data_IF_194508998153
#
_entry.id   IF_194508998153
#
_cell.length_a   1.000
_cell.length_b   1.000
_cell.length_c   1.000
_cell.angle_alpha   90.00
_cell.angle_beta   90.00
_cell.angle_gamma   90.00
#
_symmetry.space_group_name_H-M   'P 1'
#
loop_
_entity.id
_entity.type
_entity.pdbx_description
1 polymer ?
#
# COMPACT_ATOMS: atom_id res chain seq x y z
N UNK A 1 -11.99 -9.35 -11.34
CA UNK A 1 -11.24 -8.88 -11.25
C UNK A 1 -11.59 -7.67 -12.25
N UNK A 2 -12.81 -7.23 -12.80
CA UNK A 2 -13.06 -6.25 -13.59
C UNK A 2 -12.85 -4.69 -12.57
N UNK A 3 -13.03 -4.53 -11.35
CA UNK A 3 -12.56 -3.37 -10.67
C UNK A 3 -11.01 -3.07 -10.74
N UNK A 4 -9.99 -3.52 -10.72
CA UNK A 4 -8.92 -3.71 -11.05
C UNK A 4 -8.33 -3.42 -12.27
N UNK A 5 -9.16 -3.84 -13.10
CA UNK A 5 -9.03 -2.93 -14.05
C UNK A 5 -9.23 -2.10 -14.58
N UNK A 6 -10.44 -1.23 -13.95
CA UNK A 6 -11.15 0.04 -14.07
C UNK A 6 -10.27 1.27 -13.43
N UNK A 7 -9.41 0.33 -12.75
CA UNK A 7 -8.40 1.84 -11.57
C UNK A 7 -7.01 1.64 -12.82
N UNK A 8 -6.92 0.66 -13.51
CA UNK A 8 -5.42 0.70 -14.64
C UNK A 8 -5.59 1.68 -15.52
N UNK A 9 -6.51 1.67 -16.38
CA UNK A 9 -6.90 1.85 -17.61
C UNK A 9 -6.61 4.08 -18.06
N UNK A 10 -5.59 4.18 -18.34
CA UNK A 10 -5.34 5.72 -18.54
C UNK A 10 -4.61 6.74 -17.52
N UNK A 11 -3.34 6.43 -17.56
CA UNK A 11 -2.40 7.17 -16.31
C UNK A 11 -3.09 6.45 -15.26
N UNK A 12 -2.05 7.00 -14.34
CA UNK A 12 -1.91 6.67 -12.69
C UNK A 12 -2.59 8.07 -12.26
N UNK A 13 -3.72 8.15 -12.61
CA UNK A 13 -5.11 9.49 -12.20
C UNK A 13 -5.82 8.79 -11.58
N UNK A 14 -6.24 9.80 -10.63
CA UNK A 14 -6.81 8.98 -9.29
C UNK A 14 -8.53 9.16 -10.14
N UNK A 15 -9.00 7.66 -9.02
CA UNK A 15 -10.05 7.50 -9.95
C UNK A 15 -11.51 8.08 -9.30
N UNK A 16 -11.87 8.64 -10.84
CA UNK A 16 -13.20 9.34 -11.07
C UNK A 16 -14.61 8.65 -10.24
N UNK A 17 -15.16 8.98 -9.23
CA UNK A 17 -16.12 7.94 -8.60
C UNK A 17 -17.82 9.02 -8.84
N UNK A 18 -18.37 8.62 -9.02
CA UNK A 18 -19.80 8.97 -9.84
C UNK A 18 -21.21 8.48 -9.38
N UNK A 19 -22.01 9.21 -8.38
CA UNK A 19 -22.94 8.08 -8.31
C UNK A 19 -24.36 7.72 -9.56
N UNK A 20 -25.39 7.22 -9.60
CA UNK A 20 -26.45 7.38 -9.94
C UNK A 20 -27.23 7.90 -9.21
N UNK A 21 -28.47 8.81 -9.77
CA UNK A 21 -29.60 9.47 -9.20
C UNK A 21 -30.23 9.10 -7.46
N UNK A 22 -29.85 7.75 -7.74
CA UNK A 22 -30.86 6.83 -6.88
C UNK A 22 -29.80 6.33 -6.07
N UNK A 23 -28.28 6.66 -5.87
CA UNK A 23 -27.15 5.81 -5.20
C UNK A 23 -27.61 4.67 -4.90
N UNK A 24 -27.80 3.82 -6.00
CA UNK A 24 -27.82 2.39 -6.03
C UNK A 24 -26.15 1.70 -6.54
N UNK A 25 -25.85 2.64 -7.54
CA UNK A 25 -24.40 1.95 -8.85
C UNK A 25 -23.74 3.11 -8.21
N UNK A 26 -22.28 3.08 -8.65
CA UNK A 26 -21.32 3.86 -8.10
C UNK A 26 -20.58 3.26 -9.31
N UNK A 27 -20.38 4.79 -10.23
CA UNK A 27 -19.32 4.76 -11.38
C UNK A 27 -18.43 5.05 -10.98
N UNK A 28 -16.86 3.81 -11.65
CA UNK A 28 -15.98 3.74 -10.84
C UNK A 28 -14.83 4.13 -12.64
N UNK A 29 -14.55 5.24 -12.92
CA UNK A 29 -13.96 5.77 -14.33
C UNK A 29 -15.02 4.85 -15.43
N UNK A 30 -15.98 5.44 -14.99
CA UNK A 30 -17.10 5.10 -16.75
C UNK A 30 -17.46 3.56 -15.95
N UNK A 31 -17.24 2.85 -15.26
CA UNK A 31 -17.57 1.25 -15.39
C UNK A 31 -18.61 1.28 -14.33
N UNK A 32 -19.78 0.80 -14.62
CA UNK A 32 -20.55 0.68 -13.36
C UNK A 32 -20.64 -0.36 -12.31
N UNK A 33 -20.47 -0.25 -11.49
CA UNK A 33 -20.83 -1.16 -9.78
C UNK A 33 -21.71 -1.30 -9.20
N UNK A 34 -22.33 -2.04 -8.52
CA UNK A 34 -23.50 -1.85 -7.69
C UNK A 34 -23.06 -1.75 -6.40
N UNK A 35 -23.37 -0.63 -5.23
CA UNK A 35 -22.92 -0.54 -4.00
C UNK A 35 -22.92 -1.33 -3.02
N UNK A 36 -23.50 -2.21 -3.03
CA UNK A 36 -23.76 -3.62 -2.47
C UNK A 36 -22.51 -4.55 -2.88
N UNK A 37 -22.45 -4.72 -3.85
CA UNK A 37 -20.83 -5.43 -4.50
C UNK A 37 -19.19 -4.69 -4.19
N UNK A 38 -20.12 -2.92 -4.01
CA UNK A 38 -18.59 -2.20 -3.86
C UNK A 38 -17.93 -2.91 -2.42
N UNK A 39 -19.09 -2.66 -1.25
CA UNK A 39 -18.58 -3.34 -0.18
C UNK A 39 -17.89 -4.26 -0.46
N UNK A 40 -18.66 -5.38 -0.77
CA UNK A 40 -18.13 -6.78 -0.95
C UNK A 40 -16.89 -6.78 -1.29
N UNK A 41 -16.57 -5.85 -2.65
CA UNK A 41 -15.15 -6.37 -3.21
C UNK A 41 -14.11 -5.44 -2.13
N UNK A 42 -14.58 -4.44 -1.56
CA UNK A 42 -13.67 -4.02 -0.49
C UNK A 42 -13.16 -4.67 0.52
N UNK A 43 -14.27 -5.57 1.45
CA UNK A 43 -14.02 -6.74 2.25
C UNK A 43 -13.52 -7.95 1.77
N UNK A 44 -13.29 -8.08 0.18
CA UNK A 44 -12.59 -9.35 -0.19
C UNK A 44 -11.39 -9.08 -0.30
N UNK A 45 -11.22 -8.09 -0.68
CA UNK A 45 -9.75 -7.45 -1.14
C UNK A 45 -9.01 -7.22 0.05
N UNK A 46 -9.17 -7.08 1.28
CA UNK A 46 -8.92 -7.20 2.36
C UNK A 46 -8.44 -8.42 3.19
N UNK A 47 -9.34 -9.15 2.85
CA UNK A 47 -9.02 -10.90 3.07
C UNK A 47 -8.14 -11.29 2.01
N UNK A 48 -7.97 -11.04 0.78
CA UNK A 48 -7.02 -11.43 0.01
C UNK A 48 -5.32 -10.95 0.22
N UNK A 49 -5.48 -9.50 0.88
CA UNK A 49 -4.04 -8.65 1.10
C UNK A 49 -3.66 -9.74 2.41
N UNK A 50 -4.93 -9.74 3.29
CA UNK A 50 -4.02 -10.25 4.54
C UNK A 50 -3.41 -11.67 4.53
N UNK A 51 -4.44 -12.55 3.37
CA UNK A 51 -4.14 -13.73 2.63
C UNK A 51 -2.38 -14.22 2.27
N UNK A 52 -2.35 -13.18 1.38
CA UNK A 52 -1.68 -12.91 0.56
C UNK A 52 0.04 -12.80 1.42
N UNK A 53 -0.59 -11.76 2.57
CA UNK A 53 1.01 -10.98 3.29
C UNK A 53 1.14 -12.14 4.73
N UNK A 54 0.29 -13.13 4.85
CA UNK A 54 0.69 -14.09 5.49
C UNK A 54 1.23 -15.17 5.29
N UNK A 55 1.00 -15.69 3.96
CA UNK A 55 2.09 -16.43 2.79
C UNK A 55 3.24 -15.46 2.74
N UNK A 56 3.49 -14.78 2.29
CA UNK A 56 4.60 -13.95 1.91
C UNK A 56 5.61 -13.47 3.58
N UNK A 57 4.74 -13.74 4.42
CA UNK A 57 5.85 -13.93 6.07
C UNK A 57 5.74 -14.72 6.68
N UNK A 58 5.52 -16.21 5.85
CA UNK A 58 5.61 -17.43 6.13
C UNK A 58 5.07 -17.70 7.68
N UNK A 59 3.43 -17.37 7.82
CA UNK A 59 3.02 -17.24 9.31
C UNK A 59 3.38 -16.27 10.30
N UNK A 60 4.61 -15.59 9.96
CA UNK A 60 5.04 -14.52 10.91
C UNK A 60 3.82 -13.71 11.43
N UNK A 61 3.77 -13.76 13.11
CA UNK A 61 2.50 -13.11 13.62
C UNK A 61 2.60 -11.12 13.31
N UNK A 62 1.31 -10.92 12.51
CA UNK A 62 1.61 -9.73 11.94
C UNK A 62 0.68 -8.96 13.20
N UNK A 63 0.45 -9.21 14.16
CA UNK A 63 -0.57 -8.79 14.86
C UNK A 63 0.31 -7.42 16.27
N UNK A 64 1.67 -7.90 16.18
CA UNK A 64 2.73 -6.96 16.99
C UNK A 64 2.58 -5.31 16.11
N UNK A 65 2.50 -5.84 14.67
CA UNK A 65 3.38 -4.50 14.02
C UNK A 65 1.68 -4.13 13.72
N UNK A 66 0.80 -4.34 13.40
CA UNK A 66 -0.68 -3.58 13.39
C UNK A 66 -0.82 -3.40 14.60
N UNK A 67 -0.51 -3.54 16.24
CA UNK A 67 -0.70 -3.04 17.69
C UNK A 67 0.59 -1.32 17.46
N UNK A 68 1.90 -1.79 16.91
CA UNK A 68 2.66 -0.31 16.88
C UNK A 68 1.92 0.72 16.37
N UNK A 69 1.46 0.35 14.71
CA UNK A 69 0.75 0.86 13.73
C UNK A 69 -0.31 1.56 15.01
N UNK A 70 -1.40 1.22 15.21
CA UNK A 70 -2.08 1.31 16.04
C UNK A 70 -2.36 2.12 16.79
N UNK A 71 -1.70 1.91 17.93
CA UNK A 71 -0.57 2.93 19.00
C UNK A 71 -0.22 4.33 18.54
N UNK A 72 0.86 4.25 17.27
CA UNK A 72 0.40 5.57 16.56
C UNK A 72 -0.18 6.32 16.24
N UNK A 73 -1.43 5.96 16.22
CA UNK A 73 -2.72 6.49 15.81
C UNK A 73 -3.44 7.16 16.86
N UNK A 74 -3.15 7.06 18.44
CA UNK A 74 -3.49 7.41 19.59
C UNK A 74 -2.65 8.63 19.96
N UNK A 75 -3.05 9.81 20.41
CA UNK A 75 -2.30 11.24 20.38
C UNK A 75 -2.14 10.29 22.33
N UNK A 76 -0.72 11.32 22.15
CA UNK A 76 -0.38 10.87 23.67
C UNK A 76 -1.06 11.97 24.79
N UNK A 77 -0.89 12.04 25.94
CA UNK A 77 -1.69 12.90 27.07
C UNK A 77 -0.61 14.15 26.95
N UNK A 78 -0.35 14.63 26.03
CA UNK A 78 0.28 16.50 25.90
C UNK A 78 -0.81 15.87 24.09
N UNK A 79 -1.51 15.33 23.67
CA UNK A 79 -2.36 15.62 22.60
C UNK A 79 -1.33 15.28 21.31
N UNK A 80 0.12 14.92 21.46
CA UNK A 80 0.73 14.92 20.23
C UNK A 80 0.88 13.35 19.65
N UNK A 81 0.50 13.44 18.24
CA UNK A 81 0.29 12.31 17.88
C UNK A 81 1.69 11.74 16.92
N UNK A 82 2.11 10.68 17.61
CA UNK A 82 3.09 9.65 17.42
C UNK A 82 3.00 9.10 15.93
N UNK A 83 2.96 10.28 14.99
CA UNK A 83 2.80 9.84 13.12
C UNK A 83 4.13 8.96 13.09
N UNK A 84 4.32 7.71 12.31
CA UNK A 84 5.65 7.56 11.74
C UNK A 84 6.60 8.76 10.27
N UNK A 85 7.80 9.03 10.70
CA UNK A 85 8.32 10.08 10.08
C UNK A 85 9.13 9.03 9.23
N UNK A 86 9.20 9.71 7.89
CA UNK A 86 10.54 9.77 6.94
C UNK A 86 11.21 10.80 7.08
N UNK A 87 12.34 10.54 6.72
CA UNK A 87 13.34 11.78 6.75
C UNK A 87 13.76 12.22 5.41
N UNK A 88 12.60 13.12 4.71
CA UNK A 88 12.76 13.35 3.12
C UNK A 88 14.57 13.76 2.99
N UNK A 89 14.89 14.13 3.64
CA UNK A 89 16.77 14.29 2.98
C UNK A 89 17.37 13.42 3.36
N UNK A 90 17.58 11.91 3.40
CA UNK A 90 18.10 10.67 3.00
C UNK A 90 18.19 10.48 1.62
N UNK A 91 19.25 10.45 0.85
CA UNK A 91 19.34 10.19 -0.41
C UNK A 91 20.21 8.91 -0.47
N UNK A 92 20.09 8.54 0.80
CA UNK A 92 20.58 6.54 0.68
C UNK A 92 20.41 5.65 -0.27
N UNK A 93 20.50 5.28 -1.26
CA UNK A 93 20.16 4.03 -2.16
C UNK A 93 19.55 2.88 -1.02
N UNK A 94 18.62 2.15 -0.98
CA UNK A 94 17.90 1.53 -0.06
C UNK A 94 17.65 1.71 1.08
N UNK A 95 17.30 2.98 1.64
CA UNK A 95 16.51 4.07 2.55
C UNK A 95 15.37 3.09 2.52
N UNK A 96 15.12 2.55 3.97
CA UNK A 96 13.88 2.00 4.46
C UNK A 96 13.34 3.23 5.57
N UNK A 97 12.67 4.27 5.77
CA UNK A 97 11.81 4.38 7.23
C UNK A 97 11.37 3.97 7.98
N UNK A 98 11.56 2.13 7.79
CA UNK A 98 11.63 1.19 8.78
C UNK A 98 12.83 0.93 9.70
N UNK A 99 14.06 1.37 9.19
CA UNK A 99 15.35 1.73 9.47
C UNK A 99 15.55 2.30 10.97
N UNK A 100 14.39 4.00 10.36
CA UNK A 100 14.66 5.09 11.31
C UNK A 100 14.23 4.79 12.87
N UNK A 101 15.36 4.72 13.93
CA UNK A 101 15.09 4.42 15.27
C UNK A 101 13.77 5.11 15.75
N UNK A 102 13.10 6.47 15.74
CA UNK A 102 12.23 7.26 15.94
C UNK A 102 10.92 6.86 15.64
N UNK A 103 11.08 5.47 14.09
CA UNK A 103 9.62 4.79 14.14
C UNK A 103 9.37 3.65 15.05
N UNK A 104 10.29 3.17 14.90
CA UNK A 104 10.20 1.90 16.16
C UNK A 104 10.12 0.81 15.48
N UNK A 105 10.25 0.53 14.29
CA UNK A 105 9.87 -0.98 13.40
C UNK A 105 11.38 -1.95 13.46
N UNK A 106 12.06 -1.29 13.86
CA UNK A 106 13.23 -2.19 13.73
C UNK A 106 13.36 -3.78 14.61
N UNK A 107 12.71 -3.66 15.39
CA UNK A 107 12.45 -4.99 16.76
C UNK A 107 11.49 -6.09 15.74
N UNK A 108 11.00 -5.80 14.66
CA UNK A 108 9.95 -6.41 13.92
C UNK A 108 10.76 -6.83 12.66
N UNK A 109 12.00 -6.50 12.42
CA UNK A 109 12.56 -6.69 10.92
C UNK A 109 13.04 -8.29 10.87
N UNK A 110 13.78 -8.56 11.96
CA UNK A 110 14.26 -10.09 11.91
C UNK A 110 12.83 -11.27 11.70
N UNK A 111 12.07 -10.48 12.19
CA UNK A 111 10.48 -11.12 12.12
C UNK A 111 10.08 -11.63 10.83
N UNK A 112 9.87 -10.59 10.40
CA UNK A 112 9.15 -10.30 8.99
C UNK A 112 9.88 -11.32 7.52
N UNK A 113 11.03 -11.02 7.89
CA UNK A 113 12.17 -11.50 7.02
C UNK A 113 13.14 -12.53 7.37
N UNK A 114 13.22 -12.78 8.38
CA UNK A 114 14.10 -14.41 8.70
C UNK A 114 14.14 -15.37 8.26
N UNK A 115 12.65 -15.87 7.47
CA UNK A 115 12.38 -17.03 6.65
C UNK A 115 12.98 -16.85 5.16
N UNK A 116 13.43 -15.71 4.89
CA UNK A 116 13.71 -15.81 3.37
C UNK A 116 15.23 -16.33 3.56
N UNK A 117 15.94 -16.39 3.77
CA UNK A 117 17.30 -16.77 3.73
C UNK A 117 17.38 -18.47 4.23
N UNK A 118 16.00 -18.78 4.72
CA UNK A 118 16.32 -20.26 4.71
C UNK A 118 15.14 -21.15 3.72
N UNK A 119 14.51 -19.97 3.31
CA UNK A 119 13.34 -20.81 2.54
C UNK A 119 14.02 -21.55 1.16
N UNK A 120 14.36 -22.94 1.27
CA UNK A 120 14.53 -23.44 -0.26
C UNK A 120 14.12 -23.67 -0.94
N UNK A 121 13.01 -22.95 -1.70
CA UNK A 121 12.29 -22.75 -3.03
C UNK A 121 13.08 -21.37 -3.43
N UNK A 122 13.02 -20.78 -2.82
CA UNK A 122 13.42 -19.36 -3.04
C UNK A 122 15.27 -18.98 -3.14
N UNK A 123 15.64 -20.14 -2.30
CA UNK A 123 17.48 -19.96 -2.45
C UNK A 123 17.86 -21.50 -1.79
N UNK A 124 17.77 -22.10 -3.07
CA UNK A 124 18.04 -23.71 -3.11
C UNK A 124 19.72 -23.79 -2.68
N UNK A 125 19.64 -25.12 -2.40
CA UNK A 125 21.15 -25.22 -2.01
C UNK A 125 21.88 -25.85 -3.04
N UNK A 126 22.65 -25.43 -3.96
CA UNK A 126 23.17 -26.59 -5.09
C UNK A 126 25.06 -26.45 -4.82
N UNK A 127 25.45 -27.78 -4.76
CA UNK A 127 26.48 -27.75 -5.15
C UNK A 127 27.75 -26.93 -3.87
N UNK A 128 26.75 -27.14 -2.42
CA UNK A 128 26.86 -26.82 -1.12
C UNK A 128 27.03 -24.91 -0.94
N UNK A 129 26.81 -24.38 -2.31
CA UNK A 129 26.17 -22.94 -2.43
C UNK A 129 24.86 -22.87 -2.35
N UNK A 130 24.61 -21.32 -1.79
CA UNK A 130 23.00 -20.87 -2.19
C UNK A 130 22.90 -20.39 -3.42
N UNK A 131 21.97 -20.64 -4.22
CA UNK A 131 21.82 -20.32 -5.60
C UNK A 131 20.03 -19.49 -5.32
N UNK A 132 19.88 -18.56 -5.98
CA UNK A 132 18.21 -18.00 -6.12
C UNK A 132 17.99 -18.59 -7.40
N UNK A 133 16.90 -18.82 -6.57
CA UNK A 133 15.88 -19.58 -8.18
C UNK A 133 15.11 -18.15 -8.47
N UNK A 134 15.33 -17.90 -9.56
CA UNK A 134 14.65 -16.93 -10.10
C UNK A 134 13.20 -16.92 -10.48
N UNK A 135 12.93 -17.93 -10.89
CA UNK A 135 11.06 -17.83 -10.89
C UNK A 135 10.47 -18.05 -10.03
N UNK A 136 11.08 -18.68 -8.78
CA UNK A 136 10.56 -18.69 -7.51
C UNK A 136 10.44 -16.93 -6.99
N UNK A 137 11.31 -16.39 -7.21
CA UNK A 137 11.87 -15.09 -6.47
C UNK A 137 11.09 -13.91 -7.07
N UNK A 138 10.57 -14.56 -8.60
CA UNK A 138 9.82 -13.56 -9.84
C UNK A 138 8.27 -13.85 -8.84
N UNK A 139 7.98 -15.45 -8.64
CA UNK A 139 6.38 -15.38 -7.90
C UNK A 139 6.14 -14.40 -6.91
N UNK A 140 7.27 -14.35 -5.77
CA UNK A 140 7.47 -14.14 -4.48
C UNK A 140 6.99 -12.37 -4.92
N UNK A 141 7.62 -12.15 -6.04
CA UNK A 141 7.33 -10.44 -5.95
C UNK A 141 6.17 -9.97 -6.87
N UNK A 142 5.46 -10.70 -7.45
CA UNK A 142 3.91 -10.84 -7.91
C UNK A 142 3.17 -11.09 -6.92
N UNK A 143 3.11 -11.64 -5.91
CA UNK A 143 2.60 -11.89 -4.60
C UNK A 143 2.44 -10.54 -3.89
N UNK A 144 3.77 -9.71 -4.03
CA UNK A 144 3.63 -8.69 -3.17
C UNK A 144 3.04 -7.55 -4.07
N UNK A 145 3.39 -7.46 -5.53
CA UNK A 145 2.66 -6.52 -5.96
C UNK A 145 1.32 -6.81 -6.14
N UNK A 146 0.77 -7.96 -5.68
CA UNK A 146 -0.62 -7.70 -5.70
C UNK A 146 -1.17 -7.52 -4.23
N UNK A 147 -0.33 -7.49 -3.11
CA UNK A 147 -0.46 -6.71 -1.95
C UNK A 147 -1.04 -5.24 -2.33
N UNK A 148 0.31 -4.46 -3.11
CA UNK A 148 0.22 -3.12 -3.55
C UNK A 148 -0.47 -2.65 -4.18
N UNK A 149 -1.40 -3.69 -5.10
CA UNK A 149 -2.46 -3.38 -5.92
C UNK A 149 -3.42 -3.51 -4.92
N UNK A 150 -3.62 -4.08 -4.23
CA UNK A 150 -5.34 -4.10 -2.65
C UNK A 150 -4.93 -3.31 -2.00
N UNK A 151 -3.67 -2.81 -1.45
CA UNK A 151 -4.01 -1.78 -0.59
C UNK A 151 -4.11 -0.57 -1.53
N UNK A 152 -3.86 -0.31 -2.48
CA UNK A 152 -4.08 0.73 -3.32
C UNK A 152 -5.70 1.12 -3.57
N UNK A 153 -6.35 -0.27 -4.03
CA UNK A 153 -7.31 -0.32 -4.14
C UNK A 153 -8.23 0.15 -2.99
N UNK A 154 -8.05 -0.44 -1.88
CA UNK A 154 -8.26 0.09 -0.49
C UNK A 154 -8.26 1.23 -0.20
N UNK A 155 -7.04 1.83 -0.09
CA UNK A 155 -7.18 3.13 -0.18
C UNK A 155 -8.00 3.73 -0.72
N UNK A 156 -7.98 3.79 -1.92
CA UNK A 156 -8.55 4.96 -3.03
C UNK A 156 -9.89 4.72 -2.52
N UNK A 157 -10.60 3.40 -2.28
CA UNK A 157 -12.16 3.43 -2.04
C UNK A 157 -11.96 4.04 -0.58
N UNK A 158 -11.66 3.81 0.23
CA UNK A 158 -11.68 4.67 1.70
C UNK A 158 -11.27 6.20 1.63
N UNK A 159 -10.75 6.78 0.75
CA UNK A 159 -10.35 7.88 1.01
C UNK A 159 -11.75 8.41 0.30
N UNK A 160 -12.64 8.97 1.14
CA UNK A 160 -13.81 9.78 0.62
C UNK A 160 -13.86 10.94 0.29
N UNK A 161 -14.76 12.01 -0.71
CA UNK A 161 -15.43 12.91 -1.44
C UNK A 161 -15.18 13.32 -2.36
N UNK A 162 -16.10 13.82 -2.72
CA UNK A 162 -15.88 14.72 -4.22
C UNK A 162 -14.85 16.37 -3.83
N UNK A 163 -14.60 16.32 -2.75
CA UNK A 163 -13.99 17.51 -3.04
C UNK A 163 -12.40 17.07 -2.63
N UNK A 164 -11.95 16.31 -2.30
CA UNK A 164 -10.22 15.74 -2.43
C UNK A 164 -10.28 15.45 -3.98
N UNK A 165 -11.22 14.73 -4.70
CA UNK A 165 -10.81 14.66 -6.18
C UNK A 165 -10.34 16.14 -6.80
N UNK A 166 -10.59 17.40 -6.18
CA UNK A 166 -10.78 18.62 -6.62
C UNK A 166 -9.33 18.93 -6.44
N UNK A 167 -9.22 18.77 -4.92
CA UNK A 167 -7.68 19.00 -4.37
C UNK A 167 -6.27 18.02 -5.27
N UNK A 168 -6.52 16.84 -5.48
CA UNK A 168 -6.15 16.12 -6.08
C UNK A 168 -5.77 16.33 -7.62
N UNK A 169 -7.25 16.87 -8.12
CA UNK A 169 -6.76 17.79 -9.36
C UNK A 169 -6.12 19.01 -9.66
N UNK A 170 -6.00 19.79 -8.82
CA UNK A 170 -5.06 20.91 -8.21
C UNK A 170 -4.01 20.92 -8.29
N UNK A 171 -3.50 19.80 -7.55
CA UNK A 171 -1.89 19.11 -7.02
C UNK A 171 -1.49 18.51 -8.33
N UNK A 172 -2.03 17.96 -8.88
CA UNK A 172 -1.88 17.57 -10.44
C UNK A 172 -1.41 18.85 -11.53
N UNK A 173 -2.50 19.68 -11.38
CA UNK A 173 -2.35 21.23 -12.13
C UNK A 173 -1.13 21.98 -11.81
N UNK A 174 -0.82 21.76 -10.41
CA UNK A 174 0.22 22.34 -9.92
C UNK A 174 1.54 21.68 -10.27
N UNK A 175 1.94 20.50 -9.92
CA UNK A 175 2.91 19.00 -10.55
C UNK A 175 3.38 19.77 -12.14
N UNK A 176 2.19 19.63 -13.06
CA UNK A 176 2.07 19.64 -14.57
C UNK A 176 3.13 20.89 -14.88
N UNK A 177 3.16 21.81 -13.99
CA UNK A 177 4.20 23.11 -14.32
C UNK A 177 5.63 22.67 -13.91
N UNK A 178 5.81 22.00 -13.10
CA UNK A 178 6.96 21.82 -11.80
C UNK A 178 8.11 20.83 -12.61
N UNK A 179 7.35 19.34 -13.17
CA UNK A 179 8.35 18.51 -13.98
C UNK A 179 9.51 17.82 -12.52
N UNK A 180 8.88 17.83 -11.33
CA UNK A 180 9.74 16.90 -10.14
C UNK A 180 9.32 16.76 -9.68
N UNK A 181 9.84 14.82 -9.28
CA UNK A 181 9.05 13.97 -7.81
C UNK A 181 8.83 14.98 -6.76
N UNK A 182 7.74 14.95 -6.30
CA UNK A 182 7.42 15.90 -5.14
C UNK A 182 6.62 14.66 -4.39
N UNK A 183 6.97 14.42 -2.85
CA UNK A 183 6.60 13.82 -2.09
C UNK A 183 5.56 15.17 -1.06
N UNK A 184 4.16 14.45 -1.33
CA UNK A 184 2.88 15.23 -0.56
C UNK A 184 2.75 14.64 0.76
N UNK A 185 1.92 15.26 1.81
CA UNK A 185 1.14 14.63 2.59
C UNK A 185 0.03 14.85 2.78
N UNK A 186 -1.35 14.61 2.26
CA UNK A 186 -2.49 14.70 2.20
C UNK A 186 -2.98 14.18 3.09
N UNK A 187 -3.64 14.94 4.17
CA UNK A 187 -4.70 14.00 5.11
C UNK A 187 -4.09 13.22 6.02
N UNK A 188 -3.16 12.83 6.36
CA UNK A 188 -2.26 11.94 6.89
C UNK A 188 -1.44 10.96 5.74
N UNK A 189 -1.43 10.75 4.61
CA UNK A 189 -0.84 9.95 3.59
C UNK A 189 -0.29 10.35 2.49
N UNK A 190 1.35 10.00 2.87
CA UNK A 190 2.08 10.27 2.05
C UNK A 190 2.01 9.88 0.50
N UNK A 191 1.72 10.72 -0.54
CA UNK A 191 2.14 10.24 -1.88
C UNK A 191 3.31 11.08 -2.59
N UNK A 192 3.71 9.96 -3.42
CA UNK A 192 5.07 10.58 -4.45
C UNK A 192 4.14 10.85 -5.53
N UNK A 193 4.08 12.16 -6.16
CA UNK A 193 3.68 12.02 -7.76
C UNK A 193 5.02 11.82 -8.58
N UNK A 194 5.59 10.87 -9.57
CA UNK A 194 6.54 10.76 -10.07
C UNK A 194 6.50 11.12 -11.26
#
# INVERSE_FOLDING_TARGET
MSLLSSLVYKEQSIPRFNWNFNKTILLINETPILVQDFSNGIHHTIVSIKTVLQKLSHGFDIMPVLAHIDRASIPDATGVQFWFRDNANVQQMFYLFFNEPENGFTVFKDGLLAHLPKDNHLFPIKNQMVVPNIEKLREWFLDLDDIVKGLYYVDMCMIGGGAQGTEFEHLSYAHTYHKKHSALVINGIFTIIT
#
